data_IF_304939187192
#
_entry.id   IF_304939187192
#
_cell.length_a   1.000
_cell.length_b   1.000
_cell.length_c   1.000
_cell.angle_alpha   90.00
_cell.angle_beta   90.00
_cell.angle_gamma   90.00
#
_symmetry.space_group_name_H-M   'P 1'
#
loop_
_entity.id
_entity.type
_entity.pdbx_description
1 polymer ?
#
# COMPACT_ATOMS: atom_id res chain seq x y z
N UNK A 1 7.06 27.03 -29.04
CA UNK A 1 7.24 27.52 -27.97
C UNK A 1 8.01 27.42 -26.52
N UNK A 2 8.98 28.38 -26.73
CA UNK A 2 10.04 28.52 -25.63
C UNK A 2 8.79 28.72 -24.36
N UNK A 3 9.15 27.77 -23.54
CA UNK A 3 8.70 28.38 -21.81
C UNK A 3 9.87 29.37 -21.39
N UNK A 4 9.02 29.86 -20.69
CA UNK A 4 10.32 31.04 -20.08
C UNK A 4 10.45 30.44 -18.57
N UNK A 5 11.73 30.76 -18.10
CA UNK A 5 12.59 30.38 -17.47
C UNK A 5 11.44 30.73 -15.66
N UNK A 6 10.46 31.17 -15.86
CA UNK A 6 9.28 31.99 -14.92
C UNK A 6 7.93 30.72 -15.32
N UNK A 7 8.17 30.17 -15.98
CA UNK A 7 6.79 28.97 -15.99
C UNK A 7 7.71 28.09 -15.63
N UNK A 8 8.80 27.56 -16.05
CA UNK A 8 9.51 26.40 -15.36
C UNK A 8 9.71 26.06 -13.88
N UNK A 9 9.98 27.70 -12.99
CA UNK A 9 10.01 27.69 -11.80
C UNK A 9 8.87 27.91 -11.06
N UNK A 10 7.82 27.94 -11.98
CA UNK A 10 6.21 27.65 -11.36
C UNK A 10 5.72 26.67 -11.12
N UNK A 11 6.26 25.73 -12.29
CA UNK A 11 5.65 23.77 -12.63
C UNK A 11 6.28 23.41 -11.58
N UNK A 12 8.18 23.38 -11.59
CA UNK A 12 8.82 23.13 -10.00
C UNK A 12 8.37 23.35 -8.67
N UNK A 13 7.78 24.47 -8.70
CA UNK A 13 7.21 24.93 -7.26
C UNK A 13 5.65 24.09 -6.99
N UNK A 14 5.19 24.07 -8.12
CA UNK A 14 3.99 23.72 -8.06
C UNK A 14 3.99 21.59 -8.09
N UNK A 15 4.70 21.03 -8.36
CA UNK A 15 5.39 19.56 -8.28
C UNK A 15 5.94 19.37 -6.73
N UNK A 16 6.76 20.69 -6.43
CA UNK A 16 7.29 20.18 -5.03
C UNK A 16 5.97 20.16 -4.11
N UNK A 17 5.22 21.47 -3.88
CA UNK A 17 3.83 21.34 -3.03
C UNK A 17 3.27 20.07 -3.30
N UNK A 18 2.55 19.34 -4.60
CA UNK A 18 2.24 18.22 -4.46
C UNK A 18 2.63 16.65 -3.92
N UNK A 19 3.76 16.68 -4.51
CA UNK A 19 4.86 16.02 -3.51
C UNK A 19 4.86 16.46 -1.74
N UNK A 20 4.33 17.36 -1.09
CA UNK A 20 4.64 17.73 -0.04
C UNK A 20 3.12 17.29 0.55
N UNK A 21 1.86 17.60 -0.20
CA UNK A 21 1.12 17.68 -0.18
C UNK A 21 0.69 15.75 0.36
N UNK A 22 1.32 14.85 -0.78
CA UNK A 22 0.80 13.48 -0.85
C UNK A 22 1.74 12.81 0.13
N UNK A 23 2.85 13.29 0.82
CA UNK A 23 3.76 13.09 1.48
C UNK A 23 2.97 13.12 3.04
N UNK A 24 1.94 14.82 3.14
CA UNK A 24 1.57 14.51 4.73
C UNK A 24 0.51 13.91 4.66
N UNK A 25 -0.64 13.30 3.25
CA UNK A 25 -1.24 12.75 2.91
C UNK A 25 -1.15 11.18 3.47
N UNK A 26 0.08 10.73 2.93
CA UNK A 26 0.66 9.24 3.55
C UNK A 26 0.72 9.07 5.37
N UNK A 27 1.37 10.55 5.46
CA UNK A 27 1.88 9.94 7.09
C UNK A 27 0.37 10.10 8.13
N UNK A 28 -0.67 10.99 7.69
CA UNK A 28 -1.87 10.86 7.99
C UNK A 28 -2.47 9.59 8.10
N UNK A 29 -2.36 8.90 7.02
CA UNK A 29 -2.70 7.51 6.93
C UNK A 29 -1.55 6.00 6.91
N UNK A 30 -0.73 6.62 7.66
CA UNK A 30 0.29 5.54 7.67
C UNK A 30 0.17 4.93 8.83
N UNK A 31 -0.95 4.86 10.05
CA UNK A 31 -1.35 4.06 10.87
C UNK A 31 -3.02 3.34 10.56
N UNK A 32 -3.37 4.03 9.42
CA UNK A 32 -4.57 3.61 9.53
C UNK A 32 -4.65 1.86 8.66
N UNK A 33 -5.64 1.05 8.69
CA UNK A 33 -5.88 0.08 8.38
C UNK A 33 -8.07 -0.30 7.97
N UNK A 34 -8.01 -0.78 6.68
CA UNK A 34 -9.23 -0.39 6.25
C UNK A 34 -9.88 -2.07 6.90
N UNK A 35 -10.70 -2.24 7.11
CA UNK A 35 -11.71 -3.93 7.10
C UNK A 35 -12.83 -3.33 6.57
N UNK A 36 -12.85 -4.22 5.62
CA UNK A 36 -14.04 -4.51 4.37
C UNK A 36 -14.76 -5.30 4.46
N UNK A 37 -16.11 -5.56 4.27
CA UNK A 37 -16.81 -6.77 4.51
C UNK A 37 -17.48 -7.58 5.73
N UNK A 38 -17.61 -6.56 7.03
CA UNK A 38 -18.34 -6.61 7.98
C UNK A 38 -19.48 -6.50 8.35
N UNK A 39 -20.00 -7.43 8.37
CA UNK A 39 -22.08 -7.17 8.29
C UNK A 39 -22.53 -5.96 9.19
N UNK A 40 -23.01 -5.55 8.59
CA UNK A 40 -23.87 -3.93 9.54
C UNK A 40 -24.85 -4.63 10.61
N UNK A 41 -24.85 -5.62 10.80
CA UNK A 41 -25.48 -5.67 12.32
C UNK A 41 -25.03 -6.08 13.24
N UNK A 42 -23.55 -6.23 12.83
CA UNK A 42 -22.74 -7.03 14.44
C UNK A 42 -22.21 -5.67 14.09
N UNK A 43 -21.65 -4.37 13.77
CA UNK A 43 -21.19 -3.62 14.26
C UNK A 43 -21.79 -2.76 15.29
N UNK A 44 -23.21 -2.40 14.94
CA UNK A 44 -24.01 -1.77 15.78
C UNK A 44 -24.20 -2.46 17.60
N UNK A 45 -23.73 -3.75 17.60
CA UNK A 45 -23.59 -4.43 18.50
C UNK A 45 -22.86 -3.86 20.08
N UNK A 46 -21.88 -3.83 19.25
CA UNK A 46 -20.62 -3.97 20.32
C UNK A 46 -19.41 -3.09 20.10
N UNK A 47 -19.19 -1.88 18.91
CA UNK A 47 -18.56 -0.58 18.35
C UNK A 47 -17.52 -1.20 17.81
N UNK A 48 -16.99 -0.59 16.89
CA UNK A 48 -15.92 -0.83 15.69
C UNK A 48 -14.46 -1.32 16.79
N UNK A 49 -14.38 -1.02 17.51
CA UNK A 49 -12.65 -1.40 18.37
C UNK A 49 -13.23 -2.89 18.85
N UNK A 50 -14.31 -3.18 19.17
CA UNK A 50 -14.43 -4.79 19.70
C UNK A 50 -14.38 -5.50 18.28
N UNK A 51 -15.22 -5.10 17.34
CA UNK A 51 -14.85 -5.90 15.97
C UNK A 51 -13.84 -5.98 15.88
N UNK A 52 -12.81 -5.28 15.68
CA UNK A 52 -11.71 -5.03 15.40
C UNK A 52 -10.90 -6.14 16.50
N UNK A 53 -11.24 -6.09 17.66
CA UNK A 53 -9.95 -7.23 18.48
C UNK A 53 -10.65 -8.58 18.54
N UNK A 54 -11.97 -8.80 18.49
CA UNK A 54 -12.47 -10.09 17.57
C UNK A 54 -12.06 -10.54 16.69
N UNK A 55 -11.80 -9.81 15.36
CA UNK A 55 -10.81 -9.98 14.14
C UNK A 55 -9.47 -10.34 14.58
N UNK A 56 -8.67 -9.75 15.49
CA UNK A 56 -7.65 -10.54 16.14
C UNK A 56 -7.36 -11.23 16.82
N UNK A 57 -8.55 -11.80 17.88
CA UNK A 57 -8.56 -12.69 18.13
C UNK A 57 -8.72 -14.01 17.64
N UNK A 58 -9.41 -13.97 16.31
CA UNK A 58 -9.89 -15.11 15.66
C UNK A 58 -8.66 -15.35 14.42
N UNK A 59 -8.15 -13.98 14.23
CA UNK A 59 -7.11 -14.54 13.04
C UNK A 59 -6.00 -14.36 13.70
N UNK A 60 -5.31 -13.98 14.55
CA UNK A 60 -4.24 -13.83 14.79
C UNK A 60 -4.10 -13.49 16.28
N UNK A 61 -4.03 -14.73 16.70
CA UNK A 61 -3.84 -15.16 18.10
C UNK A 61 -2.66 -14.59 19.05
N UNK A 62 -1.12 -14.59 18.24
CA UNK A 62 -0.23 -14.24 18.48
C UNK A 62 0.08 -13.12 18.30
N UNK A 63 -0.81 -12.16 18.04
CA UNK A 63 -0.73 -10.71 18.26
C UNK A 63 -1.50 -10.49 19.51
N UNK A 64 -2.56 -10.38 19.61
CA UNK A 64 -3.82 -10.16 20.69
C UNK A 64 -3.52 -9.00 21.72
N UNK A 65 -2.06 -9.94 22.30
CA UNK A 65 -1.94 -9.30 23.46
C UNK A 65 -0.97 -8.04 23.30
N UNK A 66 -0.58 -7.80 21.93
CA UNK A 66 0.20 -6.80 21.55
C UNK A 66 -0.58 -5.63 20.82
N UNK A 67 -1.44 -5.83 19.88
CA UNK A 67 -2.32 -5.15 18.99
C UNK A 67 -3.54 -4.96 19.71
N UNK A 68 -4.71 -5.44 20.61
CA UNK A 68 -5.38 -5.23 21.46
C UNK A 68 -5.88 -3.61 21.54
N UNK A 69 -4.65 -3.68 22.34
CA UNK A 69 -4.61 -2.23 23.34
C UNK A 69 -4.11 -1.09 22.71
N UNK A 70 -3.87 -1.34 21.07
CA UNK A 70 -3.13 -0.20 20.18
C UNK A 70 -3.79 0.58 19.01
N UNK A 71 -5.10 0.38 19.15
CA UNK A 71 -6.27 1.17 18.60
C UNK A 71 -6.58 2.44 19.02
N UNK A 72 -6.05 3.35 18.24
CA UNK A 72 -6.68 4.64 18.82
C UNK A 72 -8.04 5.43 18.44
N UNK A 73 -8.22 4.93 17.25
CA UNK A 73 -9.64 5.57 16.63
C UNK A 73 -10.29 4.60 15.87
N UNK A 74 -11.28 4.17 16.21
CA UNK A 74 -12.18 2.94 15.33
C UNK A 74 -13.44 4.03 14.78
N UNK A 75 -13.58 4.24 13.31
CA UNK A 75 -14.82 4.38 12.88
C UNK A 75 -15.34 3.70 11.16
N UNK A 76 -17.07 3.76 11.36
CA UNK A 76 -17.15 3.64 10.00
C UNK A 76 -17.30 4.57 8.82
N UNK A 77 -17.07 4.42 7.70
CA UNK A 77 -16.32 5.43 6.25
C UNK A 77 -18.33 5.34 6.29
N UNK A 78 -18.99 6.34 5.82
CA UNK A 78 -20.06 6.15 4.61
C UNK A 78 -19.98 5.39 3.24
N UNK A 79 -21.09 5.47 2.90
CA UNK A 79 -20.71 4.29 1.77
C UNK A 79 -21.12 5.30 0.37
N UNK A 80 -21.48 6.60 0.77
CA UNK A 80 -20.98 7.53 -0.59
C UNK A 80 -19.62 7.79 -0.55
N UNK A 81 -18.55 7.73 0.41
CA UNK A 81 -17.17 8.24 0.52
C UNK A 81 -16.79 7.22 -0.14
N UNK A 82 -16.86 6.10 -0.25
CA UNK A 82 -16.42 4.90 -0.12
C UNK A 82 -17.22 3.61 -0.25
N UNK A 83 -17.60 2.93 -1.49
CA UNK A 83 -18.59 1.66 -2.32
C UNK A 83 -17.91 0.62 -0.85
N UNK A 84 -18.87 0.01 -0.09
CA UNK A 84 -18.43 -0.77 0.52
C UNK A 84 -18.50 -0.63 2.02
N UNK A 85 -19.04 -1.74 2.44
CA UNK A 85 -18.92 -1.55 4.46
C UNK A 85 -17.75 -1.48 5.16
N UNK A 86 -17.16 -0.63 5.02
CA UNK A 86 -15.58 -0.13 5.69
C UNK A 86 -15.51 0.04 6.77
N UNK A 87 -14.65 -0.30 7.92
CA UNK A 87 -14.25 0.18 8.89
C UNK A 87 -12.91 0.66 9.00
N UNK A 88 -12.73 2.01 9.35
CA UNK A 88 -11.48 2.33 9.34
C UNK A 88 -10.67 2.48 10.84
N UNK A 89 -9.51 1.77 10.96
CA UNK A 89 -8.91 1.20 12.32
C UNK A 89 -7.51 2.15 12.14
N UNK A 90 -7.77 2.93 13.13
CA UNK A 90 -6.10 3.85 13.48
C UNK A 90 -5.32 3.52 14.57
N UNK A 91 -4.32 2.88 14.34
CA UNK A 91 -3.47 2.25 15.41
C UNK A 91 -2.49 3.49 15.27
N UNK A 92 -1.76 2.78 17.03
CA UNK A 92 -0.96 3.69 17.54
C UNK A 92 0.17 4.31 16.89
N UNK A 93 0.83 2.96 16.06
CA UNK A 93 1.85 2.50 15.15
C UNK A 93 1.98 2.12 14.02
N UNK A 94 2.79 2.70 13.07
CA UNK A 94 2.92 2.04 11.86
C UNK A 94 3.19 0.42 11.84
N UNK A 95 3.95 0.14 12.89
CA UNK A 95 4.35 -0.81 13.13
C UNK A 95 3.54 -2.06 12.96
N UNK A 96 2.06 -2.00 14.17
CA UNK A 96 1.30 -2.55 14.09
C UNK A 96 0.63 -2.93 12.92
N UNK A 97 0.15 -1.87 12.24
CA UNK A 97 -0.37 -2.23 11.24
C UNK A 97 0.61 -2.82 10.05
N UNK A 98 2.21 -2.85 10.05
CA UNK A 98 2.62 -3.44 8.85
C UNK A 98 2.68 -5.09 9.28
N UNK A 99 2.67 -5.62 10.39
CA UNK A 99 2.90 -7.14 10.94
C UNK A 99 1.24 -7.28 10.95
N UNK A 100 0.12 -6.86 10.90
CA UNK A 100 -1.28 -7.00 10.72
C UNK A 100 -0.96 -7.85 8.96
N UNK A 101 -0.86 -6.46 8.71
CA UNK A 101 -1.25 -6.33 6.65
C UNK A 101 0.09 -7.77 6.32
N UNK A 102 0.91 -8.17 7.14
CA UNK A 102 2.05 -8.94 6.80
C UNK A 102 1.15 -10.59 6.77
N UNK A 103 0.88 -10.64 7.95
CA UNK A 103 0.36 -11.87 8.65
C UNK A 103 -0.99 -12.40 7.64
N UNK A 104 -1.93 -11.00 7.23
CA UNK A 104 -2.98 -11.25 6.46
C UNK A 104 -2.86 -11.89 5.04
N UNK A 105 -0.97 -11.32 4.62
CA UNK A 105 -1.03 -11.71 3.28
C UNK A 105 -0.58 -12.86 3.26
N UNK A 106 0.18 -13.82 4.36
CA UNK A 106 0.41 -15.05 4.79
C UNK A 106 -0.55 -15.92 4.85
N UNK A 107 -1.96 -15.18 5.37
CA UNK A 107 -2.84 -16.10 5.84
C UNK A 107 -3.89 -15.87 4.64
N UNK A 108 -4.42 -17.32 3.99
CA UNK A 108 -5.12 -17.81 2.57
C UNK A 108 -6.52 -17.10 2.64
N UNK A 109 -6.86 -16.36 3.96
CA UNK A 109 -8.62 -16.27 3.78
C UNK A 109 -8.20 -15.15 5.15
N UNK A 110 -8.67 -14.00 5.92
CA UNK A 110 -8.98 -13.82 6.77
C UNK A 110 -10.61 -13.25 7.09
N UNK A 111 -11.24 -13.93 8.17
CA UNK A 111 -12.40 -14.32 8.08
C UNK A 111 -13.10 -13.64 9.60
N UNK A 112 -14.35 -13.04 9.63
CA UNK A 112 -15.23 -12.35 10.61
C UNK A 112 -16.48 -13.23 11.40
N UNK A 113 -16.47 -14.20 12.13
CA UNK A 113 -17.93 -14.71 12.31
C UNK A 113 -17.91 -15.51 11.18
N UNK A 114 -17.39 -16.12 10.29
CA UNK A 114 -16.84 -17.15 9.19
C UNK A 114 -17.32 -16.56 7.81
N UNK A 115 -17.96 -14.77 7.82
CA UNK A 115 -17.15 -14.18 6.72
C UNK A 115 -16.43 -13.97 6.31
N UNK A 116 -15.57 -13.84 5.03
CA UNK A 116 -14.64 -13.43 4.68
C UNK A 116 -14.58 -11.94 4.51
N UNK A 117 -13.34 -11.66 5.09
CA UNK A 117 -13.25 -10.21 4.97
C UNK A 117 -11.75 -9.44 4.57
N UNK A 118 -11.62 -8.50 4.33
CA UNK A 118 -10.07 -8.01 3.79
C UNK A 118 -9.68 -6.85 4.64
N UNK A 119 -8.36 -6.80 4.94
CA UNK A 119 -7.81 -6.04 5.55
C UNK A 119 -6.75 -5.69 4.63
N UNK A 120 -6.84 -4.02 4.81
CA UNK A 120 -5.65 -3.41 3.82
C UNK A 120 -5.28 -1.65 4.30
N UNK A 121 -3.92 -1.18 3.18
CA UNK A 121 -3.43 -0.08 4.05
C UNK A 121 -4.86 1.18 3.50
N UNK A 122 -4.96 2.10 4.41
CA UNK A 122 -5.06 3.17 3.47
C UNK A 122 -4.03 3.55 3.42
N UNK A 123 -4.02 4.33 2.08
CA UNK A 123 -3.51 4.61 0.86
C UNK A 123 -3.86 5.85 0.13
N UNK A 124 -2.80 7.04 -0.04
CA UNK A 124 -3.58 8.02 -0.74
C UNK A 124 -3.86 7.95 -2.37
N UNK A 125 -4.65 8.51 -3.44
CA UNK A 125 -5.00 8.07 -4.67
C UNK A 125 -3.90 7.83 -5.12
N UNK A 126 -2.73 8.68 -5.09
CA UNK A 126 -1.27 8.94 -5.31
C UNK A 126 -0.58 7.87 -5.85
N UNK A 127 -0.41 7.36 -4.49
CA UNK A 127 0.35 5.96 -4.15
C UNK A 127 -0.35 5.21 -4.45
N UNK A 128 -1.92 4.77 -4.66
CA UNK A 128 -2.44 3.53 -4.82
C UNK A 128 -2.33 3.78 -6.79
N UNK A 129 -2.40 4.65 -6.78
CA UNK A 129 -2.30 4.79 -9.03
C UNK A 129 -0.57 4.10 -8.85
N UNK A 130 0.14 4.58 -8.09
CA UNK A 130 1.95 4.26 -8.11
C UNK A 130 2.03 2.39 -8.00
N UNK A 131 1.34 2.38 -7.09
CA UNK A 131 1.20 0.65 -6.92
C UNK A 131 1.05 -0.20 -7.98
N UNK A 132 -0.40 0.64 -8.64
CA UNK A 132 -1.16 0.19 -9.81
C UNK A 132 -0.15 -0.37 -10.86
N UNK A 133 0.78 1.02 -11.03
CA UNK A 133 1.82 1.08 -12.08
C UNK A 133 2.94 -0.12 -11.97
N UNK A 134 3.36 -0.06 -10.69
CA UNK A 134 4.68 -1.30 -10.52
C UNK A 134 3.60 -2.58 -10.57
N UNK A 135 2.50 -2.91 -10.57
CA UNK A 135 1.99 -4.49 -10.47
C UNK A 135 2.23 -5.14 -11.89
N UNK A 136 2.68 -4.84 -12.98
CA UNK A 136 2.87 -5.41 -13.80
C UNK A 136 4.37 -5.47 -14.05
N UNK A 137 5.06 -4.61 -13.43
CA UNK A 137 6.77 -4.95 -13.60
C UNK A 137 6.74 -6.03 -12.50
N UNK A 138 6.29 -5.60 -11.30
CA UNK A 138 6.48 -6.39 -10.27
C UNK A 138 6.04 -8.00 -10.36
N UNK A 139 4.95 -8.22 -10.89
CA UNK A 139 4.48 -9.84 -11.53
C UNK A 139 5.60 -10.23 -12.68
N UNK A 140 6.11 -9.65 -13.43
CA UNK A 140 7.34 -10.02 -14.77
C UNK A 140 8.64 -10.44 -13.87
N UNK A 141 8.84 -9.10 -12.70
CA UNK A 141 10.36 -9.48 -12.14
C UNK A 141 9.86 -10.98 -11.30
N UNK A 142 8.70 -10.73 -10.62
CA UNK A 142 8.59 -12.01 -9.56
C UNK A 142 8.80 -13.21 -10.57
N UNK A 143 8.39 -13.66 -11.66
CA UNK A 143 8.62 -14.88 -12.18
C UNK A 143 10.06 -15.10 -12.74
N UNK A 144 10.87 -13.71 -12.64
CA UNK A 144 12.27 -14.61 -12.65
C UNK A 144 13.23 -14.63 -11.18
N UNK A 145 12.36 -14.88 -10.25
CA UNK A 145 13.20 -15.19 -9.02
C UNK A 145 14.24 -13.94 -8.12
N UNK A 146 13.47 -12.68 -8.60
CA UNK A 146 14.05 -11.84 -8.17
C UNK A 146 13.44 -11.18 -7.16
N UNK A 147 14.62 -11.12 -5.56
CA UNK A 147 14.04 -10.45 -4.68
C UNK A 147 13.59 -9.32 -4.58
N UNK A 148 12.42 -9.26 -4.95
CA UNK A 148 11.31 -7.95 -4.82
C UNK A 148 10.96 -8.01 -3.44
N UNK A 149 10.87 -6.04 -3.02
CA UNK A 149 10.01 -5.81 -2.35
C UNK A 149 9.47 -4.62 -2.53
N UNK A 150 7.97 -4.67 -2.40
CA UNK A 150 7.19 -3.33 -2.42
C UNK A 150 7.42 -2.45 -0.99
N UNK A 151 8.24 -1.40 -0.91
CA UNK A 151 7.72 -0.68 0.05
C UNK A 151 6.72 0.27 -0.25
N UNK A 152 6.36 1.06 1.41
CA UNK A 152 5.18 2.28 1.66
C UNK A 152 5.77 3.24 0.31
N UNK A 153 5.29 3.91 -0.23
CA UNK A 153 5.22 4.92 -0.86
C UNK A 153 5.49 4.51 -2.26
N UNK A 154 5.24 3.54 -2.67
CA UNK A 154 5.16 2.59 -4.07
C UNK A 154 6.73 2.64 -4.67
N UNK A 155 7.68 2.55 -3.69
CA UNK A 155 9.09 2.06 -3.52
C UNK A 155 9.06 0.85 -3.62
N UNK A 156 9.98 0.39 -5.26
CA UNK A 156 10.13 -0.92 -5.57
C UNK A 156 11.61 -1.17 -4.78
N UNK A 157 12.77 -2.28 -4.44
CA UNK A 157 13.80 -2.85 -4.42
C UNK A 157 13.83 -3.93 -4.65
N UNK A 158 14.89 -4.45 -5.33
CA UNK A 158 15.39 -5.33 -6.02
C UNK A 158 16.79 -5.66 -5.70
N UNK A 159 16.93 -7.04 -5.26
CA UNK A 159 18.05 -7.51 -4.72
C UNK A 159 19.15 -7.98 -5.58
N UNK A 160 20.37 -7.72 -6.03
CA UNK A 160 21.26 -7.40 -7.20
C UNK A 160 22.43 -8.05 -6.80
N UNK A 161 22.69 -9.13 -7.16
CA UNK A 161 24.05 -9.47 -7.09
C UNK A 161 24.31 -9.25 -5.20
N UNK A 162 23.60 -9.22 -4.72
CA UNK A 162 23.94 -9.14 -2.54
C UNK A 162 23.39 -7.66 -2.77
N UNK A 163 23.78 -6.51 -3.35
CA UNK A 163 23.01 -5.59 -3.22
C UNK A 163 21.91 -5.01 -3.48
N UNK A 164 21.04 -3.80 -2.50
CA UNK A 164 19.94 -3.84 -2.66
C UNK A 164 20.14 -2.41 -3.21
N UNK A 165 18.90 -2.29 -4.39
CA UNK A 165 18.86 -0.83 -4.94
C UNK A 165 17.37 -0.51 -5.28
N UNK A 166 16.97 0.50 -4.28
CA UNK A 166 15.83 1.14 -4.54
C UNK A 166 15.45 2.06 -5.13
N UNK A 167 13.73 2.10 -5.88
CA UNK A 167 13.69 3.36 -6.95
C UNK A 167 12.40 3.49 -6.39
N UNK A 168 12.19 4.75 -6.53
CA UNK A 168 10.80 5.59 -6.17
C UNK A 168 10.03 5.57 -7.57
N UNK A 169 10.29 5.89 -8.99
CA UNK A 169 9.53 5.43 -10.06
C UNK A 169 9.97 5.07 -11.08
N UNK A 170 9.25 4.69 -11.80
CA UNK A 170 9.17 3.54 -13.16
C UNK A 170 10.59 4.22 -14.22
N UNK A 171 10.60 5.75 -14.40
CA UNK A 171 11.77 6.06 -14.88
C UNK A 171 13.25 5.86 -14.84
N UNK A 172 13.22 5.73 -13.17
CA UNK A 172 14.57 5.54 -12.50
C UNK A 172 15.24 4.31 -12.90
N UNK A 173 13.91 3.10 -12.69
CA UNK A 173 14.28 1.91 -12.71
C UNK A 173 14.59 1.43 -14.26
N UNK A 174 13.99 2.02 -15.23
CA UNK A 174 14.26 1.89 -16.95
C UNK A 174 16.07 2.21 -16.97
N UNK A 175 16.14 3.87 -16.48
CA UNK A 175 17.11 4.19 -16.69
C UNK A 175 18.51 3.51 -16.60
N UNK A 176 18.34 2.59 -14.88
CA UNK A 176 19.00 1.53 -14.47
C UNK A 176 19.16 0.72 -15.39
N UNK A 177 18.00 -0.29 -15.59
CA UNK A 177 18.01 -1.14 -16.47
C UNK A 177 18.64 -1.03 -17.80
N UNK A 178 18.70 0.44 -18.18
CA UNK A 178 19.83 0.05 -19.56
C UNK A 178 21.44 0.21 -19.28
N UNK A 179 21.61 0.09 -18.39
CA UNK A 179 23.01 0.08 -17.56
C UNK A 179 23.40 -1.39 -17.77
N UNK A 180 22.90 -2.60 -17.44
CA UNK A 180 22.87 -3.69 -17.22
C UNK A 180 22.26 -4.82 -18.46
N UNK A 181 22.78 -5.59 -18.94
CA UNK A 181 22.77 -6.39 -20.24
C UNK A 181 21.28 -7.29 -20.15
N UNK A 182 21.39 -7.93 -18.46
CA UNK A 182 20.85 -8.81 -17.70
C UNK A 182 19.24 -7.99 -17.81
N UNK A 183 19.43 -6.72 -17.07
CA UNK A 183 17.59 -5.94 -16.77
C UNK A 183 17.06 -5.71 -17.94
N UNK A 184 18.17 -5.41 -19.50
CA UNK A 184 17.85 -4.49 -20.38
C UNK A 184 16.74 -5.64 -20.86
N UNK A 185 17.54 -6.96 -21.13
CA UNK A 185 16.39 -8.10 -21.52
C UNK A 185 15.07 -8.05 -21.31
N UNK A 186 15.57 -8.02 -19.88
CA UNK A 186 13.70 -8.37 -18.89
C UNK A 186 12.54 -7.07 -18.69
N UNK A 187 13.20 -5.73 -19.24
CA UNK A 187 12.46 -4.75 -19.28
C UNK A 187 11.84 -4.28 -20.79
N UNK A 188 12.68 -4.77 -21.77
CA UNK A 188 11.85 -4.78 -23.09
C UNK A 188 10.74 -5.41 -23.17
N UNK A 189 10.43 -6.58 -22.80
CA UNK A 189 9.38 -7.86 -22.31
C UNK A 189 8.41 -6.56 -21.11
N UNK A 190 8.67 -5.57 -20.74
CA UNK A 190 7.03 -4.87 -20.01
C UNK A 190 6.91 -4.20 -20.53
N UNK A 191 7.72 -3.28 -21.06
CA UNK A 191 7.85 -1.88 -22.11
C UNK A 191 6.69 -2.33 -23.29
N UNK A 192 6.56 -3.36 -23.68
CA UNK A 192 5.87 -3.75 -25.07
C UNK A 192 4.48 -4.24 -24.32
N UNK A 193 4.18 -4.33 -23.06
CA UNK A 193 2.97 -4.76 -22.51
C UNK A 193 1.98 -3.31 -22.35
N UNK A 194 2.92 -2.36 -21.63
CA UNK A 194 2.12 -1.25 -21.26
C UNK A 194 1.68 0.01 -22.39
N UNK A 195 2.05 -0.86 -23.34
CA UNK A 195 1.37 0.15 -25.22
C UNK A 195 0.18 -0.90 -25.59
N UNK A 196 -0.63 -1.50 -25.05
CA UNK A 196 -1.58 -2.15 -24.92
C UNK A 196 -3.11 -1.82 -24.54
#
# INVERSE_FOLDING_TARGET
MEITSEEENKVKRMKRSEDSLRDLWDNIKCTNIWIIGVPEEEEKKKGYEKNFEEIIVENFPNMEKEIVNQVQEAQRVPYRIYPGRNILIKLTKTKHKERILKQEREKQQVTYKGNPICLTADLSAETLQARREWQDIFKELKRRYLQLRLFYLARISLKIHGEIKSFSDNQKLGEFSTTKPTLQQMFSSVQSLSRV
#
